data_IF_058747347026
#
_entry.id   IF_058747347026
#
_cell.length_a   1.000
_cell.length_b   1.000
_cell.length_c   1.000
_cell.angle_alpha   90.00
_cell.angle_beta   90.00
_cell.angle_gamma   90.00
#
_symmetry.space_group_name_H-M   'P 1'
#
loop_
_entity.id
_entity.type
_entity.pdbx_description
1 polymer ?
#
# COMPACT_ATOMS: atom_id res chain seq x y z
N UNK A 1 -2.43 -2.69 -9.93
CA UNK A 1 -0.87 -1.61 -10.74
C UNK A 1 -1.58 -0.47 -10.60
N UNK A 2 -2.17 0.22 -11.63
CA UNK A 2 -2.89 1.51 -11.86
C UNK A 2 -3.49 2.52 -10.41
N UNK A 3 -4.12 1.71 -9.72
CA UNK A 3 -4.07 2.32 -7.95
C UNK A 3 -2.73 2.66 -7.25
N UNK A 4 -1.76 1.75 -7.48
CA UNK A 4 -0.37 2.28 -6.92
C UNK A 4 0.07 2.61 -7.44
N UNK A 5 -0.01 3.32 -8.89
CA UNK A 5 0.40 4.12 -9.79
C UNK A 5 -0.02 5.58 -9.53
N UNK A 6 -1.56 5.59 -8.79
CA UNK A 6 -2.14 6.69 -8.85
C UNK A 6 -2.51 7.30 -10.31
N UNK A 7 -3.06 6.37 -10.97
CA UNK A 7 -3.23 6.14 -12.78
C UNK A 7 -4.94 6.12 -12.40
N UNK A 8 -5.92 5.62 -11.34
CA UNK A 8 -6.82 5.07 -11.50
C UNK A 8 -7.95 5.69 -12.49
N UNK A 9 -7.71 6.95 -12.11
CA UNK A 9 -8.48 8.40 -13.09
C UNK A 9 -8.41 7.87 -14.47
N UNK A 10 -7.28 7.41 -14.88
CA UNK A 10 -7.54 7.35 -16.57
C UNK A 10 -8.41 6.62 -17.17
N UNK A 11 -8.94 5.85 -16.17
CA UNK A 11 -9.71 4.27 -16.49
C UNK A 11 -11.20 4.84 -16.15
N UNK A 12 -11.46 5.82 -14.92
CA UNK A 12 -12.80 5.88 -13.73
C UNK A 12 -13.06 7.01 -14.00
N UNK A 13 -12.52 7.86 -14.67
CA UNK A 13 -12.43 9.98 -14.41
C UNK A 13 -12.48 10.39 -13.00
N UNK A 14 -13.12 11.41 -13.40
CA UNK A 14 -12.88 12.20 -12.05
C UNK A 14 -13.13 11.71 -10.26
N UNK A 15 -14.33 10.42 -10.69
CA UNK A 15 -14.43 9.60 -9.30
C UNK A 15 -13.41 9.22 -8.84
N UNK A 16 -12.34 8.79 -8.93
CA UNK A 16 -11.23 8.46 -8.27
C UNK A 16 -9.96 9.76 -8.33
N UNK A 17 -10.46 10.89 -8.82
CA UNK A 17 -9.00 11.57 -8.85
C UNK A 17 -8.41 11.72 -7.00
N UNK A 18 -9.37 11.61 -6.08
CA UNK A 18 -8.76 11.68 -4.40
C UNK A 18 -7.95 10.44 -4.20
N UNK A 19 -8.28 9.76 -4.80
CA UNK A 19 -7.77 8.14 -4.76
C UNK A 19 -6.32 8.45 -5.23
N UNK A 20 -6.30 8.62 -6.24
CA UNK A 20 -5.03 9.15 -7.22
C UNK A 20 -3.81 10.26 -6.80
N UNK A 21 -5.08 11.26 -5.96
CA UNK A 21 -4.22 12.51 -5.02
C UNK A 21 -3.47 12.22 -3.93
N UNK A 22 -4.04 10.97 -3.20
CA UNK A 22 -3.98 10.44 -2.17
C UNK A 22 -2.72 9.39 -2.16
N UNK A 23 -2.76 8.41 -2.96
CA UNK A 23 -1.95 7.74 -3.35
C UNK A 23 -0.09 8.44 -4.00
N UNK A 24 -0.74 9.49 -5.08
CA UNK A 24 0.36 9.94 -5.47
C UNK A 24 1.41 10.83 -4.42
N UNK A 25 0.78 11.71 -3.46
CA UNK A 25 1.46 12.46 -1.94
C UNK A 25 2.00 11.43 -1.38
N UNK A 26 1.44 10.18 -1.32
CA UNK A 26 1.94 8.73 -0.28
C UNK A 26 3.60 8.54 -1.26
N UNK A 27 3.24 8.67 -2.70
CA UNK A 27 4.70 8.31 -3.42
C UNK A 27 4.85 7.20 -3.39
N UNK A 28 4.21 5.85 -3.87
CA UNK A 28 4.11 4.50 -3.95
C UNK A 28 5.47 4.60 -5.22
N UNK A 29 4.58 4.89 -5.92
CA UNK A 29 5.01 4.85 -7.74
C UNK A 29 6.67 5.60 -7.54
N UNK A 30 6.88 6.72 -6.84
CA UNK A 30 8.10 7.13 -6.63
C UNK A 30 9.32 6.12 -5.96
N UNK A 31 8.71 5.90 -4.75
CA UNK A 31 9.30 4.64 -4.26
C UNK A 31 9.99 3.06 -4.73
N UNK A 32 8.69 3.17 -5.34
CA UNK A 32 8.85 1.92 -6.02
C UNK A 32 10.11 1.82 -7.19
N UNK A 33 10.59 2.87 -7.56
CA UNK A 33 11.51 3.33 -8.56
C UNK A 33 12.92 2.77 -7.87
N UNK A 34 12.87 3.40 -6.86
CA UNK A 34 14.09 3.95 -5.87
C UNK A 34 14.40 2.50 -5.65
N UNK A 35 13.56 1.69 -5.22
CA UNK A 35 13.91 0.71 -4.26
C UNK A 35 14.24 -0.68 -5.53
N UNK A 36 13.87 -0.48 -7.02
CA UNK A 36 14.42 -1.65 -8.17
C UNK A 36 15.55 -0.72 -8.40
N UNK A 37 15.96 0.22 -8.03
CA UNK A 37 17.32 0.67 -8.33
C UNK A 37 18.35 0.30 -7.23
N UNK A 38 18.07 0.41 -6.35
CA UNK A 38 18.68 -0.46 -4.99
C UNK A 38 18.91 -2.25 -4.72
N UNK A 39 18.36 -2.48 -6.03
CA UNK A 39 18.30 -4.08 -5.57
C UNK A 39 18.88 -4.94 -6.15
N UNK A 40 19.90 -5.55 -5.14
CA UNK A 40 20.72 -6.81 -5.64
C UNK A 40 20.55 -7.34 -7.56
N UNK A 41 21.48 -7.22 -8.31
CA UNK A 41 21.47 -7.82 -9.51
C UNK A 41 20.52 -9.27 -10.10
N UNK A 42 20.33 -10.11 -8.93
CA UNK A 42 20.16 -11.04 -9.01
C UNK A 42 18.51 -10.98 -8.55
N UNK A 43 17.89 -10.09 -7.92
CA UNK A 43 16.34 -9.99 -7.50
C UNK A 43 16.13 -9.24 -8.55
N UNK A 44 16.80 -7.80 -9.36
CA UNK A 44 15.93 -6.99 -10.43
C UNK A 44 16.05 -8.45 -12.10
N UNK A 45 17.06 -9.53 -12.33
CA UNK A 45 16.84 -10.55 -12.93
C UNK A 45 15.92 -11.33 -12.92
N UNK A 46 15.33 -11.28 -11.73
CA UNK A 46 13.88 -12.04 -11.15
C UNK A 46 12.52 -10.95 -11.72
N UNK A 47 12.28 -10.03 -11.33
CA UNK A 47 11.64 -9.02 -11.91
C UNK A 47 12.16 -8.71 -13.29
N UNK A 48 13.11 -8.80 -13.85
CA UNK A 48 13.01 -8.49 -15.51
C UNK A 48 12.38 -9.79 -15.86
N UNK A 49 12.52 -11.07 -15.76
CA UNK A 49 12.13 -12.34 -16.43
C UNK A 49 10.25 -12.45 -16.21
N UNK A 50 10.03 -12.08 -15.14
CA UNK A 50 8.59 -11.98 -14.65
C UNK A 50 7.76 -10.95 -15.54
N UNK A 51 8.37 -9.66 -15.55
CA UNK A 51 8.03 -8.83 -16.70
C UNK A 51 8.27 -8.95 -18.23
N UNK A 52 8.85 -9.84 -18.74
CA UNK A 52 8.99 -10.35 -20.48
C UNK A 52 7.66 -11.33 -20.17
N UNK A 53 7.74 -12.42 -19.34
CA UNK A 53 6.96 -13.56 -19.25
C UNK A 53 5.22 -12.53 -19.40
N UNK A 54 5.18 -11.39 -18.59
CA UNK A 54 3.31 -10.99 -19.11
C UNK A 54 3.78 -10.07 -20.44
N UNK A 55 4.92 -9.43 -20.48
CA UNK A 55 4.65 -8.89 -22.25
C UNK A 55 4.63 -10.05 -23.13
N UNK A 56 5.19 -10.71 -23.19
CA UNK A 56 4.96 -11.71 -23.69
C UNK A 56 3.75 -12.65 -23.95
N UNK A 57 3.27 -12.72 -22.92
CA UNK A 57 1.64 -12.78 -22.78
C UNK A 57 0.80 -11.84 -23.51
N UNK A 58 0.86 -10.86 -23.35
CA UNK A 58 0.23 -9.78 -23.75
C UNK A 58 0.13 -9.73 -25.25
N UNK A 59 1.59 -9.50 -25.82
CA UNK A 59 2.10 -9.61 -27.23
C UNK A 59 1.27 -10.88 -27.66
N UNK A 60 1.32 -11.96 -27.36
CA UNK A 60 0.88 -13.03 -27.59
C UNK A 60 -0.84 -13.19 -27.81
N UNK A 61 -1.76 -11.83 -27.13
CA UNK A 61 -2.76 -12.03 -27.07
C UNK A 61 -3.61 -10.62 -27.06
N UNK A 62 -2.77 -10.07 -28.03
CA UNK A 62 -3.15 -8.27 -28.05
C UNK A 62 -5.03 -8.57 -28.92
N UNK A 63 -5.03 -9.65 -29.82
CA UNK A 63 -6.51 -9.47 -30.12
C UNK A 63 -7.32 -10.82 -29.28
N UNK A 64 -7.05 -11.05 -28.09
CA UNK A 64 -7.75 -11.78 -27.35
C UNK A 64 -7.73 -11.82 -25.69
N UNK A 65 -7.78 -10.33 -25.33
CA UNK A 65 -7.79 -9.72 -24.49
C UNK A 65 -8.62 -10.15 -23.09
N UNK A 66 -8.79 -10.18 -22.01
CA UNK A 66 -9.99 -10.45 -21.15
C UNK A 66 -10.76 -9.55 -21.07
N UNK A 67 -12.38 -9.53 -21.05
CA UNK A 67 -13.63 -8.59 -21.26
C UNK A 67 -13.68 -7.43 -20.76
N UNK A 68 -12.53 -7.53 -19.51
CA UNK A 68 -12.50 -6.62 -18.99
C UNK A 68 -11.95 -5.21 -19.18
N UNK A 69 -10.92 -5.51 -20.28
CA UNK A 69 -10.38 -4.27 -21.24
C UNK A 69 -10.85 -3.56 -22.12
N UNK A 70 -11.87 -4.64 -23.08
CA UNK A 70 -13.14 -3.91 -23.45
C UNK A 70 -14.33 -3.56 -23.01
N UNK A 71 -14.96 -3.32 -21.93
CA UNK A 71 -15.38 -2.79 -21.40
C UNK A 71 -14.73 -1.55 -20.53
N UNK A 72 -14.15 -1.63 -19.87
CA UNK A 72 -12.83 -0.37 -19.30
C UNK A 72 -12.32 0.14 -21.01
N UNK A 73 -12.04 -0.28 -22.04
CA UNK A 73 -11.99 0.46 -23.23
C UNK A 73 -10.58 1.22 -22.93
N UNK A 74 -9.21 0.42 -22.79
CA UNK A 74 -8.18 0.37 -22.51
C UNK A 74 -7.36 -1.06 -22.72
N UNK A 75 -6.33 -0.72 -23.27
CA UNK A 75 -5.31 -1.51 -23.36
C UNK A 75 -4.29 -1.84 -22.42
N UNK A 76 -3.63 -2.89 -22.48
CA UNK A 76 -2.34 -3.51 -21.16
C UNK A 76 -1.29 -2.58 -21.75
N UNK A 77 -0.79 -1.75 -20.65
CA UNK A 77 1.01 -1.21 -21.12
C UNK A 77 1.69 -2.95 -20.56
N UNK A 78 2.64 -2.19 -21.47
CA UNK A 78 3.85 -2.98 -20.98
C UNK A 78 4.43 -2.95 -19.61
N UNK A 79 4.59 -4.41 -18.97
CA UNK A 79 5.02 -4.94 -17.69
C UNK A 79 6.52 -4.30 -17.44
N UNK A 80 6.83 -3.68 -16.37
CA UNK A 80 7.85 -2.90 -16.12
C UNK A 80 8.60 -4.11 -14.40
N UNK A 81 9.35 -4.36 -14.05
CA UNK A 81 9.98 -4.28 -12.20
C UNK A 81 9.22 -3.29 -11.70
N UNK A 82 9.29 -2.41 -11.75
CA UNK A 82 8.55 -1.10 -11.23
C UNK A 82 7.26 -1.67 -10.38
N UNK A 83 6.43 -2.29 -11.75
CA UNK A 83 4.83 -2.16 -11.01
C UNK A 83 4.46 -3.63 -10.53
N UNK A 84 5.86 -4.32 -10.09
CA UNK A 84 5.65 -5.69 -8.96
C UNK A 84 5.67 -5.01 -7.59
N UNK A 85 7.00 -3.77 -8.07
CA UNK A 85 7.27 -3.30 -6.57
C UNK A 85 6.29 -2.37 -6.08
N UNK A 86 5.38 -1.83 -6.87
CA UNK A 86 4.13 -1.23 -6.89
C UNK A 86 3.28 -1.96 -6.28
N UNK A 87 2.58 -3.00 -6.44
CA UNK A 87 1.74 -3.86 -6.12
C UNK A 87 1.97 -4.18 -4.63
N UNK A 88 3.08 -4.74 -4.55
CA UNK A 88 3.68 -5.20 -3.26
C UNK A 88 3.61 -3.84 -2.12
N UNK A 89 4.09 -2.90 -2.53
CA UNK A 89 3.40 -1.63 -1.52
C UNK A 89 2.54 -1.20 -1.22
N UNK A 90 1.35 -1.26 -1.91
CA UNK A 90 0.28 -1.13 -2.24
C UNK A 90 -0.95 -2.10 -1.10
N UNK A 91 -0.32 -3.36 -1.71
CA UNK A 91 -0.72 -4.42 -0.75
C UNK A 91 0.07 -4.06 0.89
N UNK A 92 1.51 -3.96 1.12
CA UNK A 92 1.73 -3.34 2.49
C UNK A 92 1.02 -2.54 3.13
N UNK A 93 0.52 -1.51 1.99
CA UNK A 93 -0.29 -0.11 3.10
C UNK A 93 -1.21 -0.85 3.38
N UNK A 94 -2.09 -1.33 2.27
CA UNK A 94 -3.47 -1.71 3.12
C UNK A 94 -3.89 -3.05 3.82
N UNK A 95 -2.65 -3.70 3.96
CA UNK A 95 -2.21 -4.85 4.88
C UNK A 95 -2.20 -4.31 6.38
N UNK A 96 -1.38 -3.01 6.64
CA UNK A 96 -0.85 -2.38 7.52
C UNK A 96 -2.51 -1.69 8.42
N UNK A 97 -2.51 -2.06 9.16
CA UNK A 97 -3.69 -1.64 10.17
C UNK A 97 -3.43 0.03 10.38
N UNK A 98 -2.24 0.46 10.74
CA UNK A 98 -2.13 1.71 11.71
C UNK A 98 -2.62 2.61 10.87
N UNK A 99 -2.44 2.96 9.70
CA UNK A 99 -3.00 3.64 9.06
C UNK A 99 -4.47 3.86 9.42
N UNK A 100 -5.30 2.76 9.54
CA UNK A 100 -6.76 2.75 9.11
C UNK A 100 -6.88 3.18 10.52
N UNK A 101 -6.58 2.52 11.76
CA UNK A 101 -6.56 2.45 13.00
C UNK A 101 -6.65 3.66 13.25
N UNK A 102 -5.40 4.69 13.38
CA UNK A 102 -5.06 6.17 13.26
C UNK A 102 -6.66 6.82 12.91
N UNK A 103 -6.91 6.52 11.68
CA UNK A 103 -8.16 7.46 11.30
C UNK A 103 -8.82 6.99 11.64
N UNK A 104 -9.59 5.82 12.26
CA UNK A 104 -10.96 5.37 13.45
C UNK A 104 -10.34 6.13 14.76
N UNK A 105 -9.35 5.92 15.18
CA UNK A 105 -8.56 6.30 16.79
C UNK A 105 -9.27 7.81 16.51
N UNK A 106 -8.99 8.56 15.73
CA UNK A 106 -9.16 10.01 15.24
C UNK A 106 -10.34 10.54 15.58
N UNK A 107 -11.49 9.68 14.78
CA UNK A 107 -12.72 9.90 14.69
C UNK A 107 -13.46 9.58 15.85
N UNK A 108 -13.19 8.52 16.56
CA UNK A 108 -13.92 8.18 17.61
C UNK A 108 -13.62 9.42 18.97
N UNK A 109 -12.03 9.91 19.34
CA UNK A 109 -11.42 11.29 19.80
C UNK A 109 -12.56 12.39 19.55
N UNK A 110 -12.93 12.29 18.31
CA UNK A 110 -13.05 13.66 18.04
C UNK A 110 -15.04 13.77 18.55
N UNK A 111 -15.76 12.43 18.33
CA UNK A 111 -16.93 12.19 18.91
C UNK A 111 -16.94 12.15 20.48
N UNK A 112 -16.79 11.43 20.43
CA UNK A 112 -16.83 11.18 22.15
C UNK A 112 -15.87 11.99 22.96
N UNK A 113 -14.55 12.33 22.80
CA UNK A 113 -13.70 13.04 23.52
C UNK A 113 -12.08 12.10 23.43
N UNK A 114 -11.95 12.54 24.54
CA UNK A 114 -10.58 12.29 24.90
C UNK A 114 -10.14 11.08 26.25
N UNK A 115 -11.03 11.32 27.16
CA UNK A 115 -11.14 10.59 28.10
C UNK A 115 -12.16 9.28 28.04
N UNK A 116 -13.09 9.33 27.54
CA UNK A 116 -13.98 8.25 26.60
C UNK A 116 -13.54 7.73 25.99
N UNK A 117 -12.42 7.99 25.12
CA UNK A 117 -12.00 7.43 23.95
C UNK A 117 -10.95 6.73 24.32
N UNK A 118 -10.13 6.95 25.20
CA UNK A 118 -9.04 6.42 25.82
C UNK A 118 -9.50 5.14 27.17
N UNK A 119 -10.65 5.18 27.43
CA UNK A 119 -11.28 3.78 28.49
C UNK A 119 -12.00 3.09 27.24
N UNK A 120 -12.58 3.23 26.32
CA UNK A 120 -12.98 2.55 25.14
C UNK A 120 -11.90 1.67 24.29
N UNK A 121 -10.77 2.51 23.93
CA UNK A 121 -9.94 1.90 23.20
C UNK A 121 -8.58 1.69 23.78
N UNK A 122 -8.96 1.63 25.43
CA UNK A 122 -7.64 1.41 26.00
C UNK A 122 -6.19 2.02 25.68
N UNK A 123 -6.26 3.14 25.43
CA UNK A 123 -5.51 3.98 24.90
C UNK A 123 -4.57 5.19 26.47
N UNK A 124 -3.81 5.51 26.55
CA UNK A 124 -3.50 6.98 27.51
C UNK A 124 -2.81 8.26 26.27
N UNK A 125 -3.97 8.52 25.69
CA UNK A 125 -3.77 9.89 25.05
C UNK A 125 -3.92 10.89 25.96
N UNK A 126 -2.86 11.86 26.36
CA UNK A 126 -2.82 13.03 27.45
C UNK A 126 -3.32 14.01 26.19
N UNK A 127 -2.44 14.70 25.13
CA UNK A 127 -2.92 15.33 24.36
C UNK A 127 -3.72 15.31 23.12
N UNK A 128 -4.65 15.87 22.52
CA UNK A 128 -5.24 15.49 21.51
C UNK A 128 -5.12 16.77 20.77
N UNK A 129 -4.95 17.11 19.62
CA UNK A 129 -5.40 17.93 19.20
C UNK A 129 -6.44 18.43 18.29
N UNK A 130 -7.62 18.63 18.15
CA UNK A 130 -8.86 18.73 17.55
C UNK A 130 -8.47 19.47 16.12
N UNK A 131 -8.80 18.23 15.14
CA UNK A 131 -8.45 18.90 13.74
C UNK A 131 -9.94 19.84 13.54
N UNK A 132 -9.55 21.32 13.37
CA UNK A 132 -11.04 21.82 12.93
C UNK A 132 -11.78 21.76 11.94
N UNK A 133 -11.42 20.59 10.99
CA UNK A 133 -11.67 20.28 9.60
C UNK A 133 -12.12 18.74 9.89
N UNK A 134 -13.24 18.86 10.61
CA UNK A 134 -13.96 17.41 11.31
C UNK A 134 -14.21 16.69 10.18
N UNK A 135 -14.40 16.62 8.51
CA UNK A 135 -14.88 16.28 7.52
C UNK A 135 -13.39 15.27 6.72
N UNK A 136 -11.74 16.11 7.19
CA UNK A 136 -10.77 15.41 6.67
C UNK A 136 -10.69 13.56 6.93
N UNK A 137 -10.52 13.47 8.19
CA UNK A 137 -10.53 12.12 8.36
C UNK A 137 -11.67 11.13 7.93
N UNK A 138 -12.81 11.64 7.91
CA UNK A 138 -14.06 11.06 7.51
C UNK A 138 -13.86 10.96 5.70
N UNK A 139 -13.62 11.68 5.08
CA UNK A 139 -13.10 11.87 3.95
C UNK A 139 -12.14 10.68 3.23
N UNK A 140 -11.12 10.95 4.34
CA UNK A 140 -9.48 9.86 4.04
C UNK A 140 -10.22 8.65 4.17
N UNK A 141 -11.04 8.16 5.26
CA UNK A 141 -11.37 6.91 5.99
C UNK A 141 -12.34 6.37 4.47
N UNK A 142 -13.55 6.94 4.07
CA UNK A 142 -14.38 6.99 2.59
C UNK A 142 -13.08 6.79 1.43
N UNK A 143 -12.03 7.59 0.90
CA UNK A 143 -11.14 7.47 0.26
C UNK A 143 -10.20 5.62 0.39
N UNK A 144 -10.02 5.33 1.80
CA UNK A 144 -9.34 4.64 1.61
C UNK A 144 -10.42 3.08 1.42
N UNK A 145 -11.43 3.28 1.59
CA UNK A 145 -12.36 2.26 2.08
C UNK A 145 -12.78 1.80 0.08
N UNK A 146 -12.85 2.96 -0.51
CA UNK A 146 -12.59 3.04 -2.32
C UNK A 146 -11.77 2.41 -2.88
N UNK A 147 -10.45 2.73 -1.99
CA UNK A 147 -9.36 2.09 -2.31
C UNK A 147 -8.74 0.28 -2.24
N UNK A 148 -9.57 0.20 -0.90
CA UNK A 148 -10.18 -1.25 -1.05
C UNK A 148 -11.07 -1.94 -1.60
N UNK A 149 -12.31 -0.94 -2.05
CA UNK A 149 -12.89 -1.29 -3.10
C UNK A 149 -12.48 -2.07 -4.35
N UNK A 150 -11.84 -1.11 -5.06
CA UNK A 150 -11.17 -1.55 -6.41
C UNK A 150 -10.13 -1.81 -6.06
N UNK A 151 -9.39 -2.33 -5.36
CA UNK A 151 -8.45 -3.74 -4.98
C UNK A 151 -9.10 -5.01 -4.28
N UNK A 152 -10.24 -5.11 -3.48
CA UNK A 152 -10.14 -6.14 -3.20
C UNK A 152 -9.49 -6.38 -2.17
N UNK A 153 -8.87 -5.76 -1.55
CA UNK A 153 -7.63 -5.85 -0.49
C UNK A 153 -8.69 -5.04 0.63
N UNK A 154 -8.76 -6.02 1.85
CA UNK A 154 -9.10 -5.25 2.84
C UNK A 154 -8.35 -5.99 4.08
N UNK A 155 -7.87 -4.77 4.98
CA UNK A 155 -7.19 -4.77 6.50
C UNK A 155 -7.69 -5.35 7.68
N UNK A 156 -9.23 -5.20 7.31
CA UNK A 156 -10.31 -5.42 8.79
C UNK A 156 -10.16 -6.84 9.32
N UNK A 157 -9.59 -7.82 8.19
CA UNK A 157 -9.61 -9.15 8.20
C UNK A 157 -8.45 -9.88 9.54
N UNK A 158 -8.40 -10.52 10.53
CA UNK A 158 -7.60 -10.86 11.39
C UNK A 158 -7.13 -12.43 10.71
N UNK A 159 -5.34 -12.42 10.31
CA UNK A 159 -5.04 -13.86 9.95
C UNK A 159 -4.69 -14.57 11.01
N UNK A 160 -4.59 -15.63 11.22
CA UNK A 160 -4.44 -16.35 12.12
C UNK A 160 -3.61 -17.44 11.64
N UNK A 161 -2.07 -17.75 12.75
CA UNK A 161 -1.28 -18.76 12.15
C UNK A 161 -0.91 -19.67 12.97
N UNK A 162 -0.44 -21.24 13.20
CA UNK A 162 -0.17 -21.46 14.10
C UNK A 162 0.72 -23.40 13.57
N UNK A 163 1.30 -23.64 14.22
CA UNK A 163 2.40 -24.44 14.07
C UNK A 163 1.88 -25.61 14.80
N UNK A 164 1.92 -27.14 14.36
CA UNK A 164 1.76 -28.21 15.35
C UNK A 164 3.22 -28.63 15.76
N UNK A 165 4.26 -28.83 17.03
CA UNK A 165 5.43 -29.35 16.30
C UNK A 165 5.28 -31.37 15.75
N UNK A 166 6.05 -31.67 15.44
CA UNK A 166 5.81 -33.01 15.26
C UNK A 166 6.09 -34.29 16.19
N UNK A 167 6.43 -34.01 17.70
CA UNK A 167 5.68 -34.45 18.77
C UNK A 167 4.40 -34.77 18.96
N UNK A 168 3.63 -33.67 18.86
CA UNK A 168 2.12 -33.57 19.05
C UNK A 168 1.54 -34.11 17.43
N UNK A 169 1.94 -34.17 16.46
CA UNK A 169 1.67 -34.36 15.20
C UNK A 169 1.28 -35.96 15.28
N UNK A 170 0.25 -36.70 14.78
CA UNK A 170 0.01 -38.27 14.82
C UNK A 170 0.84 -38.40 13.71
N UNK A 171 1.27 -38.03 12.41
CA UNK A 171 2.24 -38.35 12.00
C UNK A 171 4.14 -38.15 12.25
N UNK A 172 4.09 -37.36 12.83
CA UNK A 172 5.75 -37.06 13.26
C UNK A 172 5.81 -36.21 12.34
N UNK A 173 4.82 -35.64 11.43
CA UNK A 173 5.45 -34.02 10.59
C UNK A 173 4.86 -32.81 11.34
N UNK A 174 5.79 -32.17 11.40
CA UNK A 174 5.09 -30.53 11.84
C UNK A 174 3.95 -30.15 11.32
N UNK A 175 2.99 -29.39 11.37
CA UNK A 175 1.75 -29.10 10.78
C UNK A 175 1.79 -27.39 11.05
N UNK A 176 1.96 -26.57 9.73
CA UNK A 176 1.46 -25.41 9.65
C UNK A 176 0.01 -25.09 9.30
N UNK A 177 -0.55 -24.24 9.89
CA UNK A 177 -2.00 -24.18 9.36
C UNK A 177 -2.38 -22.29 9.43
N UNK A 178 -3.15 -22.10 8.60
CA UNK A 178 -2.92 -20.69 8.24
C UNK A 178 -4.26 -20.28 7.27
N UNK A 179 -4.95 -19.16 8.11
CA UNK A 179 -5.98 -18.46 7.46
C UNK A 179 -5.69 -17.10 7.04
N UNK A 180 -5.51 -16.78 5.73
CA UNK A 180 -5.60 -15.83 5.20
C UNK A 180 -7.20 -15.32 4.48
N UNK A 181 -7.66 -14.44 5.65
CA UNK A 181 -8.76 -14.04 5.07
C UNK A 181 -9.03 -13.00 4.45
N UNK A 182 -10.31 -13.18 3.51
CA UNK A 182 -10.50 -12.08 2.06
C UNK A 182 -11.35 -12.40 2.03
N UNK A 183 -11.96 -11.68 1.34
CA UNK A 183 -13.28 -10.77 0.83
C UNK A 183 -13.81 -12.18 -0.65
N UNK A 184 -14.48 -12.76 -1.39
CA UNK A 184 -14.54 -13.85 -2.25
C UNK A 184 -15.04 -13.15 -3.10
N UNK A 185 -14.00 -12.41 -4.13
CA UNK A 185 -14.22 -11.41 -4.95
C UNK A 185 -13.64 -12.09 -6.37
N UNK A 186 -14.26 -11.57 -7.91
CA UNK A 186 -13.82 -12.13 -9.09
C UNK A 186 -13.35 -10.93 -9.62
N UNK A 187 -12.09 -10.94 -10.36
CA UNK A 187 -10.93 -11.91 -10.08
C UNK A 187 -10.31 -12.33 -8.17
N UNK A 188 -10.21 -13.06 -8.12
CA UNK A 188 -9.59 -13.46 -6.79
C UNK A 188 -8.04 -12.78 -6.91
N UNK A 189 -7.88 -12.30 -5.41
CA UNK A 189 -6.32 -11.81 -5.30
C UNK A 189 -5.53 -12.72 -4.95
N UNK A 190 -5.92 -13.83 -4.48
CA UNK A 190 -5.07 -14.71 -4.08
C UNK A 190 -4.85 -15.93 -5.35
N UNK A 191 -4.03 -16.20 -5.84
CA UNK A 191 -3.53 -17.20 -6.71
C UNK A 191 -2.71 -18.35 -6.30
N UNK A 192 -3.54 -19.41 -6.63
CA UNK A 192 -2.41 -20.76 -6.13
C UNK A 192 -1.43 -20.80 -7.11
N UNK A 193 -0.61 -20.97 -7.27
CA UNK A 193 1.26 -21.57 -7.69
C UNK A 193 1.78 -22.91 -7.15
N UNK A 194 1.75 -23.59 -8.36
CA UNK A 194 2.77 -25.14 -8.01
C UNK A 194 3.88 -24.53 -9.12
N UNK A 195 4.84 -24.82 -8.77
CA UNK A 195 6.19 -24.03 -9.79
C UNK A 195 7.07 -25.59 -9.49
N UNK A 196 7.42 -26.52 -10.45
CA UNK A 196 8.20 -27.34 -10.46
C UNK A 196 9.64 -27.49 -11.37
N UNK A 197 10.61 -27.45 -10.96
CA UNK A 197 11.97 -27.55 -11.64
C UNK A 197 13.27 -27.95 -11.39
N UNK A 198 14.07 -28.85 -11.71
CA UNK A 198 15.16 -29.11 -10.86
C UNK A 198 15.91 -28.49 -10.19
N UNK A 199 15.45 -27.26 -10.02
CA UNK A 199 16.48 -26.78 -8.81
C UNK A 199 15.55 -25.83 -7.46
N UNK A 200 14.20 -26.26 -7.93
CA UNK A 200 13.18 -25.74 -6.89
C UNK A 200 11.65 -26.24 -7.04
N UNK A 201 10.98 -26.86 -6.00
CA UNK A 201 9.95 -27.03 -6.14
C UNK A 201 8.78 -26.27 -5.37
N UNK A 202 8.37 -25.80 -5.72
CA UNK A 202 6.99 -24.88 -4.35
C UNK A 202 6.27 -24.57 -5.02
N UNK A 203 4.74 -24.64 -3.93
CA UNK A 203 3.25 -24.82 -4.15
C UNK A 203 2.94 -23.74 -2.64
N UNK A 204 2.05 -23.06 -3.21
CA UNK A 204 1.31 -22.22 -2.55
C UNK A 204 0.28 -20.96 -3.28
N UNK A 205 0.06 -19.79 -2.70
CA UNK A 205 -0.65 -18.90 -2.89
C UNK A 205 0.44 -17.23 -2.89
N UNK A 206 0.34 -16.85 -4.50
CA UNK A 206 1.00 -15.73 -4.65
C UNK A 206 -0.41 -14.25 -4.85
N UNK A 207 0.20 -12.74 -5.01
CA UNK A 207 -0.19 -12.12 -5.60
C UNK A 207 -0.26 -11.88 -7.14
N UNK A 208 -1.01 -11.87 -7.96
CA UNK A 208 -0.78 -11.55 -9.47
C UNK A 208 -0.14 -10.17 -9.55
N UNK A 209 1.16 -10.07 -10.34
CA UNK A 209 2.15 -8.99 -10.46
C UNK A 209 2.97 -9.26 -9.07
N UNK A 210 3.01 -10.10 -8.39
CA UNK A 210 4.27 -10.21 -7.30
C UNK A 210 4.70 -11.60 -7.69
N UNK A 211 5.87 -11.40 -8.02
CA UNK A 211 6.74 -12.97 -8.45
C UNK A 211 7.12 -13.88 -7.08
N UNK A 212 6.48 -14.16 -6.56
CA UNK A 212 7.05 -14.56 -5.37
C UNK A 212 5.92 -15.34 -4.81
N UNK A 213 5.88 -16.39 -3.85
CA UNK A 213 4.89 -17.28 -3.48
C UNK A 213 5.06 -16.61 -1.86
N UNK A 214 3.73 -16.44 -1.29
CA UNK A 214 3.46 -15.46 -0.03
C UNK A 214 3.37 -16.53 1.21
N UNK A 215 2.83 -17.43 1.22
CA UNK A 215 2.32 -18.44 1.41
C UNK A 215 2.71 -19.55 0.74
N UNK A 216 3.34 -20.76 1.59
CA UNK A 216 3.80 -22.15 0.54
C UNK A 216 4.37 -22.74 1.39
N UNK A 217 4.94 -24.21 0.65
CA UNK A 217 5.76 -24.54 1.01
C UNK A 217 6.65 -25.32 -0.08
N UNK A 218 8.11 -25.71 0.34
CA UNK A 218 9.08 -26.14 -0.76
C UNK A 218 9.41 -27.64 -0.37
N UNK A 219 8.46 -28.49 0.41
CA UNK A 219 9.07 -30.06 0.56
C UNK A 219 9.90 -29.91 2.18
N UNK A 220 10.35 -28.82 2.25
CA UNK A 220 11.58 -28.69 3.58
C UNK A 220 11.12 -27.80 4.43
N UNK A 221 10.24 -26.07 3.55
CA UNK A 221 10.08 -25.50 4.77
C UNK A 221 8.80 -25.02 4.45
N UNK A 222 7.57 -24.88 5.12
CA UNK A 222 6.76 -23.67 5.31
C UNK A 222 6.73 -22.51 5.83
N UNK A 223 5.89 -21.63 5.21
CA UNK A 223 5.89 -20.58 5.63
C UNK A 223 4.02 -19.41 5.19
N UNK A 224 4.15 -18.66 6.35
CA UNK A 224 2.78 -17.82 5.91
C UNK A 224 3.06 -16.63 6.46
N UNK A 225 2.55 -15.32 6.01
CA UNK A 225 2.08 -14.37 6.84
C UNK A 225 1.20 -14.36 7.29
N UNK A 226 1.27 -13.34 8.69
CA UNK A 226 0.41 -12.74 9.48
C UNK A 226 0.02 -11.38 9.68
N UNK A 227 -0.70 -10.84 10.27
CA UNK A 227 -0.72 -9.14 10.22
C UNK A 227 0.15 -9.21 11.44
N UNK A 228 1.00 -7.78 11.59
CA UNK A 228 1.19 -8.02 13.08
C UNK A 228 0.64 -6.37 13.12
N UNK A 229 0.14 -6.59 14.22
CA UNK A 229 -0.27 -5.08 14.94
C UNK A 229 1.11 -4.10 15.03
N UNK A 230 1.62 -2.95 14.95
CA UNK A 230 2.50 -2.38 15.05
C UNK A 230 1.99 -0.60 14.81
N UNK A 231 2.74 0.10 15.63
CA UNK A 231 1.69 1.54 15.29
C UNK A 231 3.12 2.05 14.85
N UNK A 232 3.54 2.05 13.09
CA UNK A 232 4.62 2.82 12.38
C UNK A 232 3.85 3.85 11.63
N UNK A 233 2.44 4.03 11.79
CA UNK A 233 2.17 5.67 11.24
C UNK A 233 1.74 6.31 12.20
N UNK A 234 1.59 7.72 12.05
CA UNK A 234 1.24 8.92 13.08
C UNK A 234 0.70 9.82 12.05
N UNK A 235 0.27 10.72 12.37
CA UNK A 235 -0.19 11.88 11.80
C UNK A 235 0.07 13.30 12.16
N UNK A 236 0.62 14.21 11.52
CA UNK A 236 1.66 15.33 12.31
C UNK A 236 0.97 16.21 11.42
N UNK A 237 0.61 17.42 12.35
CA UNK A 237 -0.04 18.73 12.49
C UNK A 237 1.13 19.71 11.63
N UNK A 238 1.19 19.98 10.62
CA UNK A 238 2.81 20.72 10.30
C UNK A 238 2.16 22.32 10.44
N UNK A 239 2.74 22.99 10.75
CA UNK A 239 3.04 24.59 10.95
C UNK A 239 3.36 25.10 9.89
N UNK A 240 2.46 25.48 9.03
CA UNK A 240 2.89 26.00 7.42
C UNK A 240 2.79 27.62 7.32
N UNK A 241 3.83 28.24 6.82
CA UNK A 241 4.02 29.36 6.14
C UNK A 241 2.91 30.23 5.63
N UNK A 242 2.08 31.20 6.55
CA UNK A 242 0.79 31.71 5.81
C UNK A 242 1.42 32.61 4.98
N UNK A 243 2.25 33.11 4.55
CA UNK A 243 2.55 34.24 3.22
C UNK A 243 2.74 33.86 2.01
N UNK A 244 3.86 32.78 2.09
CA UNK A 244 4.28 32.06 0.88
C UNK A 244 4.06 30.42 0.94
N UNK A 245 3.11 29.91 1.75
CA UNK A 245 3.30 28.34 1.75
C UNK A 245 4.50 27.69 0.93
N UNK A 246 5.31 27.81 1.63
CA UNK A 246 6.56 27.51 1.03
C UNK A 246 7.44 26.83 2.13
N UNK A 247 7.20 26.85 3.19
CA UNK A 247 8.18 26.45 4.52
C UNK A 247 7.41 26.13 5.52
N UNK A 248 7.80 24.89 6.36
CA UNK A 248 7.54 24.48 7.63
C UNK A 248 7.99 24.77 8.57
N UNK A 249 7.17 24.64 10.04
CA UNK A 249 8.02 24.99 11.09
C UNK A 249 8.61 23.43 11.57
N UNK A 250 9.95 22.91 11.83
CA UNK A 250 10.60 22.04 12.05
C UNK A 250 11.39 22.13 13.56
N UNK A 251 11.42 22.12 14.82
CA UNK A 251 12.48 22.15 16.11
C UNK A 251 12.60 23.52 16.30
N UNK A 252 11.56 24.52 16.23
CA UNK A 252 11.38 25.91 16.09
C UNK A 252 12.49 26.64 15.02
N UNK A 253 12.62 26.24 13.73
CA UNK A 253 12.79 26.17 12.75
C UNK A 253 12.42 26.65 11.33
N UNK A 254 12.06 27.22 10.76
CA UNK A 254 11.62 27.26 8.97
C UNK A 254 12.30 27.04 7.86
N UNK A 255 11.86 25.30 7.51
CA UNK A 255 12.45 25.05 6.40
C UNK A 255 11.57 24.53 5.23
N UNK A 256 12.46 24.87 4.24
CA UNK A 256 11.57 25.06 2.85
C UNK A 256 10.74 23.20 2.42
N UNK A 257 9.31 23.26 2.36
CA UNK A 257 8.68 22.02 1.79
C UNK A 257 9.72 22.10 0.01
N UNK A 258 9.54 20.56 0.89
CA UNK A 258 9.83 20.24 -0.78
C UNK A 258 8.34 19.84 -1.54
N UNK A 259 8.84 20.54 -2.85
CA UNK A 259 7.64 20.62 -3.86
C UNK A 259 8.04 20.31 -5.06
N UNK A 260 6.73 18.62 -5.74
CA UNK A 260 6.77 18.11 -6.63
C UNK A 260 5.78 18.50 -7.17
N UNK A 261 5.65 19.05 -8.96
CA UNK A 261 4.13 18.86 -9.38
C UNK A 261 3.95 17.31 -10.05
N UNK A 262 2.89 16.67 -10.07
CA UNK A 262 2.71 15.70 -11.04
C UNK A 262 1.63 16.03 -11.69
N UNK A 263 0.80 15.40 -13.37
CA UNK A 263 -0.26 15.44 -13.45
C UNK A 263 -0.88 14.08 -12.63
N UNK A 264 -2.52 14.07 -12.66
CA UNK A 264 -3.46 13.39 -12.98
C UNK A 264 -4.29 13.17 -13.87
N UNK A 265 -4.29 12.14 -14.92
CA UNK A 265 -4.91 12.38 -16.10
C UNK A 265 -6.24 11.68 -16.03
N UNK A 266 -7.37 12.03 -16.99
CA UNK A 266 -8.33 11.67 -16.80
C UNK A 266 -9.26 10.70 -18.18
N UNK A 267 -9.86 10.55 -17.80
CA UNK A 267 -10.37 9.09 -18.81
C UNK A 267 -11.03 10.38 -20.42
N UNK A 268 -11.12 10.92 -20.08
CA UNK A 268 -11.77 12.22 -20.94
C UNK A 268 -10.49 12.94 -21.90
N UNK A 269 -9.20 12.39 -21.41
CA UNK A 269 -7.84 12.41 -22.13
C UNK A 269 -7.23 14.14 -21.17
N UNK A 270 -7.87 14.61 -20.19
CA UNK A 270 -7.46 16.15 -20.25
C UNK A 270 -6.97 15.37 -18.58
N UNK A 271 -5.92 16.60 -18.02
CA UNK A 271 -5.37 16.52 -16.88
C UNK A 271 -5.55 17.66 -15.74
N UNK A 272 -5.28 17.38 -14.70
CA UNK A 272 -5.19 17.95 -13.34
C UNK A 272 -3.80 17.98 -13.14
N UNK A 273 -3.11 19.16 -12.80
CA UNK A 273 -1.97 19.02 -12.20
C UNK A 273 -1.50 19.67 -10.77
N UNK A 274 -1.42 18.59 -9.94
CA UNK A 274 -1.49 18.55 -8.79
C UNK A 274 0.02 18.46 -8.08
N UNK A 275 0.18 19.22 -6.87
CA UNK A 275 1.26 19.65 -6.15
C UNK A 275 1.75 18.58 -5.15
N UNK A 276 2.29 18.01 -4.69
CA UNK A 276 2.75 17.27 -3.23
C UNK A 276 4.17 17.58 -2.87
N UNK A 277 3.88 18.16 -1.56
CA UNK A 277 4.04 18.71 -0.40
C UNK A 277 4.79 18.01 0.26
N UNK A 278 6.08 17.90 0.63
CA UNK A 278 6.70 16.61 1.81
C UNK A 278 7.29 17.67 2.19
N UNK A 279 7.77 17.37 3.69
CA UNK A 279 8.20 17.58 5.51
C UNK A 279 9.72 16.65 5.21
N UNK A 280 10.08 17.08 6.26
CA UNK A 280 11.23 16.14 6.90
C UNK A 280 10.62 15.11 7.77
N UNK A 281 9.17 15.03 8.11
CA UNK A 281 8.36 13.66 8.44
C UNK A 281 7.96 12.97 7.69
N UNK A 282 7.27 13.28 6.62
CA UNK A 282 6.67 12.75 5.29
C UNK A 282 6.00 13.86 4.48
N UNK A 283 5.13 12.96 3.43
CA UNK A 283 3.77 13.93 2.38
C UNK A 283 3.33 14.34 3.33
N UNK A 284 3.11 15.25 2.80
CA UNK A 284 1.81 16.14 3.38
C UNK A 284 0.56 15.30 2.51
N UNK A 285 -0.87 14.97 3.33
CA UNK A 285 -1.82 14.45 2.79
C UNK A 285 -2.80 15.00 2.36
N UNK A 286 -2.97 16.08 3.21
CA UNK A 286 -3.98 16.69 3.30
C UNK A 286 -4.04 18.20 2.24
N UNK A 287 -3.75 18.30 1.34
CA UNK A 287 -2.71 19.21 0.13
C UNK A 287 -3.77 20.19 -0.05
N UNK A 288 -5.11 20.11 -0.25
CA UNK A 288 -5.82 21.41 -0.60
C UNK A 288 -6.72 22.21 0.71
N UNK A 289 -6.59 20.84 1.79
CA UNK A 289 -7.27 20.93 3.08
C UNK A 289 -6.54 22.18 4.13
N UNK A 290 -6.96 22.49 5.13
CA UNK A 290 -6.46 23.37 6.62
C UNK A 290 -6.90 22.41 7.24
N UNK A 291 -6.00 21.62 8.48
CA UNK A 291 -4.96 22.29 8.40
C UNK A 291 -4.11 21.20 7.88
N UNK A 292 -2.64 21.50 7.40
CA UNK A 292 -1.84 20.29 6.85
C UNK A 292 -1.28 19.41 7.24
N UNK A 293 -1.63 18.46 6.81
CA UNK A 293 -1.45 16.99 7.56
C UNK A 293 0.26 16.24 6.81
N UNK A 294 0.84 16.11 7.81
CA UNK A 294 2.10 14.84 7.33
C UNK A 294 1.76 13.31 7.78
N UNK A 295 1.74 12.29 6.41
CA UNK A 295 1.99 11.12 7.51
C UNK A 295 3.75 10.81 7.88
N UNK A 296 3.98 10.55 8.89
CA UNK A 296 5.35 9.64 9.35
C UNK A 296 4.93 8.39 9.58
N UNK A 297 5.80 8.06 8.50
CA UNK A 297 6.29 5.97 8.96
C UNK A 297 6.99 5.76 9.81
N UNK A 298 6.84 5.61 11.23
CA UNK A 298 8.10 5.56 11.99
C UNK A 298 8.53 3.99 11.51
N UNK A 299 9.80 4.29 10.83
CA UNK A 299 11.08 3.32 11.30
C UNK A 299 11.81 3.47 12.06
N UNK A 300 11.91 2.43 12.95
CA UNK A 300 13.31 2.28 14.43
C UNK A 300 14.75 2.80 13.58
N UNK A 301 14.97 2.72 12.42
CA UNK A 301 16.18 2.46 11.42
C UNK A 301 15.89 3.37 9.98
N UNK A 302 16.24 4.84 10.18
CA UNK A 302 15.99 5.18 9.12
C UNK A 302 16.78 4.81 7.55
N UNK A 303 17.46 3.77 8.06
CA UNK A 303 18.98 3.30 7.01
C UNK A 303 18.01 1.57 6.58
N UNK A 304 17.16 1.50 7.03
CA UNK A 304 16.23 0.02 6.52
C UNK A 304 14.92 -0.20 5.67
N UNK A 305 14.82 1.20 4.92
CA UNK A 305 13.87 1.43 4.37
C UNK A 305 14.48 1.16 2.65
N UNK A 306 16.20 1.35 2.94
CA UNK A 306 16.95 1.54 1.79
C UNK A 306 17.33 -0.06 1.28
N UNK A 307 17.95 -1.02 2.34
CA UNK A 307 18.33 -1.90 2.81
C UNK A 307 17.75 -3.59 2.95
N UNK A 308 16.56 -3.55 3.20
CA UNK A 308 16.39 -4.68 3.21
C UNK A 308 15.85 -5.89 2.32
N UNK A 309 17.36 -6.20 1.94
CA UNK A 309 17.30 -7.49 1.26
C UNK A 309 16.05 -8.46 0.92
N UNK A 310 15.78 -8.50 0.08
CA UNK A 310 14.98 -10.02 0.31
C UNK A 310 15.74 -11.07 -0.05
N UNK A 311 16.54 -11.65 1.08
CA UNK A 311 16.97 -12.75 0.86
C UNK A 311 16.07 -14.24 0.89
#
# INVERSE_FOLDING_TARGET
RRTGEGRLSEVFGMKTIEIDALIKAIGINRTANKIVNSLSPQSRNILQAYSDGINAFIKRNQKKLPLEFDFLKYEPEQWKPEHSIIILRLFSLLMHSSFINKIIEHNIIEKVGVQRSNELLNTNYQNFISIHNKDFFYKLFNIYQDICHYTGFYSNYENYSFVVSNVKSKNRSPILASNLYSLSTTPSIWYEISLHSNRFDVSGLGIPGIPAILVGNNGFSSWSISNLYNDNCNFIIEQIDSIGLNKYKHDNNWLNLKINTEKIYLNDYSSVDFSIYETAEGPIISNFEEPKISIEYKNKNKHDIESTPLK
#
